data_IF_915909619430
#
_entry.id   IF_915909619430
#
_cell.length_a   1.000
_cell.length_b   1.000
_cell.length_c   1.000
_cell.angle_alpha   90.00
_cell.angle_beta   90.00
_cell.angle_gamma   90.00
#
_symmetry.space_group_name_H-M   'P 1'
#
loop_
_entity.id
_entity.type
_entity.pdbx_description
1 polymer ?
#
# COMPACT_ATOMS: atom_id res chain seq x y z
N UNK A 1 12.45 21.68 6.45
CA UNK A 1 12.88 21.68 4.97
C UNK A 1 13.80 19.63 4.82
N UNK A 2 12.91 18.96 4.83
CA UNK A 2 13.17 17.55 5.08
C UNK A 2 11.77 16.74 4.36
N UNK A 3 11.90 17.10 3.07
CA UNK A 3 10.99 16.06 2.20
C UNK A 3 11.56 14.93 2.51
N UNK A 4 10.88 14.09 3.16
CA UNK A 4 11.01 12.53 3.47
C UNK A 4 11.45 11.74 2.42
N UNK A 5 12.55 11.31 2.10
CA UNK A 5 12.54 10.27 0.85
C UNK A 5 12.14 9.21 1.48
N UNK A 6 11.10 8.31 0.09
CA UNK A 6 10.81 6.97 0.82
C UNK A 6 12.16 6.51 0.93
N UNK A 7 12.24 5.93 2.33
CA UNK A 7 13.34 4.86 2.57
C UNK A 7 12.67 3.65 1.90
N UNK A 8 13.95 3.33 0.78
CA UNK A 8 13.32 2.23 -0.27
C UNK A 8 14.09 0.93 0.11
N UNK A 9 12.73 0.19 0.65
CA UNK A 9 12.37 -0.72 1.68
C UNK A 9 13.31 -2.02 0.79
N UNK A 10 13.49 -2.95 1.40
CA UNK A 10 13.76 -4.15 0.58
C UNK A 10 12.95 -4.34 -0.86
N UNK A 11 13.63 -4.50 -1.78
CA UNK A 11 13.53 -4.97 -3.03
C UNK A 11 12.28 -5.51 -2.86
N UNK A 12 10.67 -4.77 -3.41
CA UNK A 12 9.53 -5.39 -3.53
C UNK A 12 8.71 -5.63 -1.94
N UNK A 13 9.26 -4.69 -0.68
CA UNK A 13 8.51 -4.56 0.43
C UNK A 13 7.24 -3.70 0.03
N UNK A 14 6.15 -4.12 0.48
CA UNK A 14 4.78 -3.56 0.49
C UNK A 14 4.48 -2.09 0.95
N UNK A 15 4.29 -1.52 0.39
CA UNK A 15 3.52 -0.37 0.54
C UNK A 15 2.47 -0.15 1.00
N UNK A 16 2.43 0.82 2.34
CA UNK A 16 1.55 0.77 3.00
C UNK A 16 1.18 2.23 3.48
N UNK A 17 0.49 2.64 2.70
CA UNK A 17 -0.16 4.19 3.08
C UNK A 17 -1.41 3.83 4.00
N UNK A 18 -0.97 4.59 4.82
CA UNK A 18 -2.04 5.21 6.19
C UNK A 18 -2.69 6.44 6.33
N UNK A 19 -4.21 5.72 5.69
CA UNK A 19 -5.13 6.90 5.46
C UNK A 19 -5.58 7.09 7.16
N UNK A 20 -5.78 8.67 7.67
CA UNK A 20 -6.03 9.29 8.84
C UNK A 20 -7.61 8.61 9.20
N UNK A 21 -7.91 8.02 10.40
CA UNK A 21 -9.00 7.45 11.03
C UNK A 21 -10.01 8.80 10.64
N UNK A 22 -10.22 10.20 10.49
CA UNK A 22 -11.04 10.65 10.84
C UNK A 22 -11.42 11.58 9.49
N UNK A 23 -11.49 10.97 8.66
CA UNK A 23 -11.70 11.02 7.24
C UNK A 23 -12.65 10.26 6.80
N UNK A 24 -13.54 10.49 5.28
CA UNK A 24 -14.31 9.86 5.19
C UNK A 24 -13.69 9.38 3.73
N UNK A 25 -14.73 7.54 3.86
CA UNK A 25 -13.97 6.37 2.77
C UNK A 25 -13.95 7.89 0.98
N UNK A 26 -14.59 8.88 1.11
CA UNK A 26 -14.36 8.93 0.02
C UNK A 26 -12.96 9.99 -0.92
N UNK A 27 -12.35 10.25 0.24
CA UNK A 27 -10.91 11.34 0.35
C UNK A 27 -10.06 9.74 0.83
N UNK A 28 -10.27 8.52 0.67
CA UNK A 28 -9.35 7.90 1.08
C UNK A 28 -8.35 7.35 0.54
N UNK A 29 -9.00 7.46 -1.17
CA UNK A 29 -8.14 6.87 -2.23
C UNK A 29 -7.26 8.09 -2.92
N UNK A 30 -7.29 9.27 -2.20
CA UNK A 30 -6.19 10.65 -2.87
C UNK A 30 -4.60 10.34 -2.38
N UNK A 31 -4.52 9.85 -1.02
CA UNK A 31 -3.15 9.79 -0.73
C UNK A 31 -2.54 8.47 -1.76
N UNK A 32 -3.28 7.42 -1.95
CA UNK A 32 -2.54 6.61 -2.91
C UNK A 32 -2.93 6.79 -4.50
N UNK A 33 -3.56 7.56 -4.87
CA UNK A 33 -3.19 7.90 -5.95
C UNK A 33 -2.46 8.96 -6.52
N UNK A 34 -1.91 9.61 -5.52
CA UNK A 34 -0.58 10.82 -5.53
C UNK A 34 0.27 10.05 -5.44
N UNK A 35 0.22 8.67 -4.75
CA UNK A 35 1.43 8.01 -4.56
C UNK A 35 1.72 6.96 -5.71
N UNK A 36 0.84 6.50 -6.48
CA UNK A 36 0.68 5.73 -7.13
C UNK A 36 1.30 6.86 -9.09
N UNK A 37 0.69 8.22 -9.14
CA UNK A 37 1.31 8.82 -9.88
C UNK A 37 2.40 9.25 -10.25
N UNK A 38 3.29 9.49 -8.58
CA UNK A 38 4.48 9.86 -8.81
C UNK A 38 5.31 8.42 -9.03
N UNK A 39 5.26 7.05 -8.83
CA UNK A 39 5.56 5.77 -9.10
C UNK A 39 5.72 5.84 -10.80
N UNK A 40 4.56 6.23 -11.20
CA UNK A 40 4.05 6.69 -12.87
C UNK A 40 5.31 7.11 -13.30
N UNK A 41 5.53 8.57 -12.74
CA UNK A 41 6.06 9.52 -13.51
C UNK A 41 7.72 8.80 -13.47
N UNK A 42 7.61 8.20 -12.17
CA UNK A 42 9.06 7.45 -11.78
C UNK A 42 9.56 6.76 -13.23
N UNK A 43 8.41 6.16 -13.31
CA UNK A 43 8.69 4.97 -14.46
C UNK A 43 8.74 5.15 -15.60
N UNK A 44 8.13 6.31 -15.91
CA UNK A 44 8.08 7.06 -17.22
C UNK A 44 9.73 7.57 -17.82
N UNK A 45 9.95 8.44 -16.56
CA UNK A 45 11.32 8.88 -16.67
C UNK A 45 12.42 7.91 -16.65
N UNK A 46 12.24 6.71 -16.16
CA UNK A 46 13.08 5.42 -15.71
C UNK A 46 13.27 4.57 -17.84
N UNK A 47 12.01 5.02 -18.60
CA UNK A 47 12.09 4.47 -19.94
C UNK A 47 11.00 3.22 -19.36
N UNK A 48 10.63 3.01 -18.78
CA UNK A 48 9.88 1.67 -18.04
C UNK A 48 8.74 1.67 -19.14
N UNK A 49 7.72 0.79 -19.18
CA UNK A 49 6.51 0.41 -19.90
C UNK A 49 5.39 0.72 -18.82
N UNK A 50 4.56 1.41 -18.79
CA UNK A 50 3.63 1.72 -17.97
C UNK A 50 2.47 0.52 -17.43
N UNK A 51 2.46 0.43 -16.26
CA UNK A 51 2.22 -1.02 -15.46
C UNK A 51 1.19 -1.04 -15.46
N UNK A 52 0.46 -1.99 -15.39
CA UNK A 52 -1.02 -2.20 -15.18
C UNK A 52 -1.27 -2.63 -14.17
N UNK A 53 -2.32 -1.71 -13.62
CA UNK A 53 -2.98 -1.29 -12.20
C UNK A 53 -4.21 -2.06 -12.00
N UNK A 54 -4.07 -3.00 -10.92
CA UNK A 54 -5.06 -3.85 -10.44
C UNK A 54 -6.08 -3.46 -9.14
N UNK A 55 -7.03 -3.31 -8.88
CA UNK A 55 -7.57 -2.78 -7.89
C UNK A 55 -8.37 -3.42 -6.85
N UNK A 56 -8.32 -4.41 -5.59
CA UNK A 56 -9.28 -5.18 -5.12
C UNK A 56 -9.39 -4.84 -3.51
N UNK A 57 -10.54 -4.74 -3.13
CA UNK A 57 -11.27 -4.23 -1.80
C UNK A 57 -10.69 -5.37 -0.67
N UNK A 58 -10.71 -4.98 0.37
CA UNK A 58 -10.37 -5.86 1.88
C UNK A 58 -11.62 -6.31 1.87
N UNK A 59 -12.14 -7.00 1.25
CA UNK A 59 -14.05 -8.02 2.08
C UNK A 59 -13.78 -9.44 1.76
N UNK A 60 -14.22 -9.70 2.92
CA UNK A 60 -14.91 -11.42 3.20
C UNK A 60 -14.52 -12.14 1.81
N UNK A 61 -15.78 -12.19 1.12
CA UNK A 61 -15.87 -12.65 -0.39
C UNK A 61 -14.59 -11.90 -1.80
N UNK A 62 -13.35 -11.49 -1.01
CA UNK A 62 -12.05 -11.45 -2.03
C UNK A 62 -10.82 -11.96 -0.99
N UNK A 63 -11.11 -11.93 0.21
CA UNK A 63 -9.92 -13.01 0.99
C UNK A 63 -9.78 -14.12 0.85
N UNK A 64 -10.55 -14.91 -0.13
CA UNK A 64 -10.70 -16.39 -0.12
C UNK A 64 -9.32 -16.69 -1.41
N UNK A 65 -9.28 -15.43 -2.17
CA UNK A 65 -8.47 -14.90 -3.45
C UNK A 65 -7.37 -14.24 -3.58
N UNK A 66 -7.33 -13.78 -2.74
CA UNK A 66 -6.12 -12.50 -1.92
C UNK A 66 -5.03 -13.02 -2.87
N UNK A 67 -4.51 -14.46 -2.43
CA UNK A 67 -3.32 -14.60 -2.30
C UNK A 67 -3.06 -15.40 -4.09
N UNK A 68 -4.21 -15.35 -4.83
CA UNK A 68 -4.52 -15.66 -5.89
C UNK A 68 -4.38 -14.07 -6.96
N UNK A 69 -4.85 -13.25 -6.02
CA UNK A 69 -4.52 -11.87 -6.87
C UNK A 69 -2.88 -11.91 -6.70
N UNK A 70 -2.47 -11.39 -5.54
CA UNK A 70 -0.78 -11.34 -5.08
C UNK A 70 -0.01 -12.18 -5.96
N UNK A 71 -0.62 -13.89 -6.35
CA UNK A 71 0.66 -14.38 -7.04
C UNK A 71 0.63 -13.83 -8.43
N UNK A 72 -0.85 -13.90 -8.89
CA UNK A 72 -1.23 -13.45 -10.80
C UNK A 72 -0.61 -12.17 -10.97
N UNK A 73 -0.42 -11.12 -9.86
CA UNK A 73 -0.20 -9.62 -10.04
C UNK A 73 1.75 -9.59 -10.31
N UNK A 74 1.94 -10.62 -9.27
CA UNK A 74 3.48 -11.08 -8.59
C UNK A 74 4.52 -11.32 -10.26
N UNK A 75 3.73 -12.79 -11.16
CA UNK A 75 4.31 -12.94 -12.03
C UNK A 75 4.15 -12.62 -13.10
N UNK A 76 2.86 -11.34 -13.41
CA UNK A 76 3.16 -10.53 -14.12
C UNK A 76 3.50 -9.04 -14.55
N UNK A 77 4.45 -8.59 -13.00
CA UNK A 77 4.91 -7.45 -12.81
C UNK A 77 3.81 -6.32 -12.52
N UNK A 78 2.74 -6.61 -12.44
CA UNK A 78 1.33 -5.86 -12.06
C UNK A 78 1.58 -4.93 -10.79
N UNK A 79 0.67 -4.06 -11.02
CA UNK A 79 0.62 -3.68 -10.00
C UNK A 79 -0.85 -3.59 -8.80
N UNK A 80 -1.13 -4.51 -7.14
CA UNK A 80 -1.50 -4.66 -6.93
C UNK A 80 -1.93 -3.45 -5.94
N UNK A 81 -3.14 -3.26 -5.91
CA UNK A 81 -3.81 -2.11 -5.06
C UNK A 81 -4.73 -2.78 -3.95
N UNK A 82 -4.39 -2.98 -3.00
CA UNK A 82 -5.38 -3.24 -1.97
C UNK A 82 -6.43 -2.18 -0.58
N UNK A 83 -7.05 -1.76 -1.51
CA UNK A 83 -7.93 -0.88 -0.80
C UNK A 83 -8.95 -1.24 0.76
N UNK A 84 -9.04 -0.48 1.58
CA UNK A 84 -9.43 -0.57 2.91
C UNK A 84 -9.05 -2.34 3.16
N UNK A 85 -8.14 -2.64 3.27
CA UNK A 85 -7.69 -3.86 3.37
C UNK A 85 -7.61 -4.48 5.04
N UNK A 86 -7.71 -3.04 5.97
CA UNK A 86 -8.52 -3.34 7.43
C UNK A 86 -9.74 -3.89 7.80
N UNK A 87 -10.99 -3.91 7.08
CA UNK A 87 -12.23 -4.08 6.66
C UNK A 87 -12.38 -5.44 7.14
N UNK A 88 -11.48 -6.78 7.16
CA UNK A 88 -11.74 -7.74 7.07
C UNK A 88 -10.33 -8.58 8.02
N UNK A 89 -10.61 -9.24 9.37
CA UNK A 89 -9.72 -9.71 9.67
C UNK A 89 -9.15 -11.56 9.04
N UNK A 90 -10.15 -11.63 8.84
CA UNK A 90 -9.86 -13.03 7.51
C UNK A 90 -8.94 -12.72 6.68
N UNK A 91 -9.14 -11.58 5.92
CA UNK A 91 -8.63 -10.79 4.35
C UNK A 91 -6.89 -10.87 5.21
N UNK A 92 -6.78 -10.05 5.71
CA UNK A 92 -5.23 -9.36 6.65
C UNK A 92 -4.65 -10.70 6.92
N UNK A 93 -5.49 -11.90 7.47
CA UNK A 93 -4.38 -12.97 7.80
C UNK A 93 -4.33 -14.04 6.64
N UNK A 94 -5.28 -13.61 5.48
CA UNK A 94 -4.74 -14.08 4.10
C UNK A 94 -3.73 -13.41 3.26
N UNK A 95 -3.47 -12.11 3.54
CA UNK A 95 -2.91 -11.11 2.54
C UNK A 95 -1.53 -11.15 3.28
N UNK A 96 -0.74 -11.39 5.06
CA UNK A 96 -0.03 -11.91 5.49
C UNK A 96 0.76 -12.84 4.89
N UNK A 97 -0.11 -13.99 4.88
CA UNK A 97 0.48 -15.12 4.50
C UNK A 97 1.20 -15.32 2.94
N UNK A 98 0.33 -14.26 1.83
CA UNK A 98 1.00 -14.02 0.88
C UNK A 98 2.17 -12.96 0.26
N UNK A 99 2.10 -12.27 1.45
CA UNK A 99 2.81 -11.39 1.62
C UNK A 99 4.62 -11.96 1.69
N UNK A 100 4.55 -13.39 2.69
CA UNK A 100 5.08 -14.15 3.26
C UNK A 100 5.81 -14.78 2.49
N UNK A 101 5.02 -15.57 1.79
CA UNK A 101 5.00 -15.97 0.14
C UNK A 101 6.17 -15.50 -0.83
N UNK A 102 5.72 -14.20 -1.14
CA UNK A 102 6.50 -12.89 -1.71
C UNK A 102 7.67 -12.57 -1.48
N UNK A 103 8.10 -13.16 -0.01
CA UNK A 103 9.64 -12.82 0.66
C UNK A 103 10.28 -14.59 0.29
N UNK A 104 9.76 -15.40 0.48
CA UNK A 104 10.54 -16.95 -0.26
C UNK A 104 10.46 -17.00 -1.66
N UNK A 105 9.86 -16.24 -2.54
CA UNK A 105 10.04 -16.25 -4.16
C UNK A 105 9.96 -14.82 -4.72
N UNK A 106 11.06 -14.68 -4.92
CA UNK A 106 10.94 -12.83 -5.91
C UNK A 106 10.30 -12.71 -6.52
N UNK A 107 9.18 -11.99 -6.38
CA UNK A 107 8.20 -11.53 -7.74
C UNK A 107 9.02 -10.80 -9.08
N UNK A 108 8.27 -10.63 -9.75
CA UNK A 108 8.40 -9.86 -11.21
C UNK A 108 9.32 -8.73 -10.48
N UNK A 109 10.22 -7.93 -11.34
CA UNK A 109 11.09 -6.94 -11.06
C UNK A 109 9.87 -5.37 -10.62
N UNK A 110 9.12 -5.46 -11.82
CA UNK A 110 8.24 -4.56 -11.47
C UNK A 110 6.92 -4.47 -11.02
N UNK A 111 6.74 -5.35 -9.91
CA UNK A 111 5.44 -6.36 -9.41
C UNK A 111 5.94 -4.77 -8.28
N UNK A 112 4.57 -4.18 -7.83
CA UNK A 112 4.21 -3.53 -6.60
C UNK A 112 2.98 -3.69 -5.81
N UNK A 113 2.91 -3.98 -4.71
CA UNK A 113 2.17 -4.21 -3.80
C UNK A 113 1.79 -2.85 -3.39
N UNK A 114 0.46 -2.19 -2.89
CA UNK A 114 -0.02 -0.93 -2.20
C UNK A 114 -0.67 -1.68 -1.83
N UNK A 115 -0.83 -1.45 -0.04
CA UNK A 115 -2.26 -1.29 0.57
C UNK A 115 -2.38 0.13 1.08
N UNK A 116 -3.79 -0.23 0.91
CA UNK A 116 -4.64 1.22 1.81
C UNK A 116 -5.15 0.83 3.00
N UNK A 117 -5.02 1.55 4.08
CA UNK A 117 -5.40 0.80 5.38
C UNK A 117 -5.74 2.17 6.29
N UNK A 118 -6.94 1.73 6.98
CA UNK A 118 -7.23 2.72 8.36
C UNK A 118 -5.90 2.06 9.82
N UNK A 119 -5.25 2.29 10.89
CA UNK A 119 -4.27 2.14 11.67
C UNK A 119 -6.07 1.37 12.42
N UNK A 120 -5.66 0.18 12.78
CA UNK A 120 -6.92 -0.71 13.29
C UNK A 120 -5.82 -1.40 14.24
N UNK A 121 -6.53 -1.93 15.24
CA UNK A 121 -5.74 -2.32 17.13
C UNK A 121 -5.26 -4.08 16.22
N UNK A 122 -6.24 -4.74 15.46
CA UNK A 122 -6.03 -6.63 15.32
C UNK A 122 -5.27 -6.05 14.21
N UNK A 123 -4.47 -5.43 13.37
CA UNK A 123 -4.09 -5.21 12.05
C UNK A 123 -2.47 -6.42 12.68
N UNK A 124 -2.23 -7.22 11.96
CA UNK A 124 -1.31 -7.97 11.92
C UNK A 124 0.31 -7.44 12.30
N UNK A 125 0.73 -7.47 13.19
CA UNK A 125 2.32 -6.55 13.63
C UNK A 125 3.08 -7.75 12.29
N UNK A 126 3.18 -8.54 12.21
CA UNK A 126 3.82 -9.45 11.18
C UNK A 126 4.05 -8.64 9.77
N UNK A 127 2.60 -8.18 9.04
CA UNK A 127 2.72 -7.34 7.69
C UNK A 127 3.12 -6.32 8.07
N UNK A 128 3.04 -5.33 9.34
CA UNK A 128 3.06 -3.97 9.31
C UNK A 128 4.71 -3.73 9.59
N UNK A 129 5.21 -5.03 9.76
CA UNK A 129 7.12 -4.93 9.77
C UNK A 129 7.21 -5.17 8.82
N UNK A 130 7.15 -5.51 7.68
CA UNK A 130 7.24 -5.96 6.22
C UNK A 130 6.70 -4.94 4.85
N UNK A 131 6.16 -3.89 5.73
CA UNK A 131 5.37 -2.97 5.14
C UNK A 131 6.75 -1.05 4.81
N UNK A 132 6.42 -0.82 3.77
CA UNK A 132 7.06 0.50 3.94
C UNK A 132 5.56 1.29 4.18
N UNK A 133 6.10 1.92 5.58
CA UNK A 133 4.79 2.93 6.00
C UNK A 133 4.29 4.52 5.21
N UNK A 134 3.46 4.76 4.81
CA UNK A 134 3.81 6.08 4.41
C UNK A 134 2.55 6.69 4.81
N UNK A 135 2.31 7.79 6.04
CA UNK A 135 1.54 8.65 5.97
C UNK A 135 1.95 9.58 5.49
N UNK A 136 0.67 9.99 4.34
CA UNK A 136 0.64 11.43 3.95
C UNK A 136 -0.14 12.34 4.22
N UNK A 137 0.37 13.37 4.95
CA UNK A 137 -0.61 14.26 5.45
C UNK A 137 -1.04 15.13 4.41
N UNK A 138 -2.14 15.61 4.53
CA UNK A 138 -2.67 16.77 3.61
C UNK A 138 -1.59 18.33 3.39
N UNK A 139 -1.55 18.50 2.59
CA UNK A 139 -0.47 19.68 2.67
C UNK A 139 -1.59 20.71 3.13
N UNK A 140 -2.13 21.17 4.62
CA UNK A 140 -2.20 22.58 5.09
C UNK A 140 -3.36 23.24 4.39
N UNK A 141 -4.40 22.48 3.66
CA UNK A 141 -5.74 22.83 2.86
C UNK A 141 -6.21 21.98 1.92
N UNK A 142 -7.52 21.79 1.59
CA UNK A 142 -8.21 20.93 0.96
C UNK A 142 -7.79 20.91 -0.67
N UNK A 143 -6.63 21.70 -1.24
CA UNK A 143 -6.30 21.60 -2.59
C UNK A 143 -4.37 21.25 -2.99
N UNK A 144 -4.13 21.51 -1.52
CA UNK A 144 -2.30 21.14 -1.13
C UNK A 144 -2.13 19.75 -1.95
N UNK A 145 -1.05 19.53 -2.57
CA UNK A 145 -0.60 18.05 -3.14
C UNK A 145 0.04 17.86 -1.70
N UNK A 146 -0.32 16.65 -1.64
CA UNK A 146 0.44 15.93 -0.40
C UNK A 146 1.70 16.02 -0.49
N UNK A 147 2.43 17.16 0.63
CA UNK A 147 3.90 17.39 0.87
C UNK A 147 4.74 16.96 1.72
N UNK A 148 4.10 16.33 2.43
CA UNK A 148 5.24 15.16 3.43
C UNK A 148 4.95 13.72 3.87
N UNK A 149 5.81 13.15 3.47
CA UNK A 149 5.97 11.49 3.93
C UNK A 149 6.34 11.39 4.76
N UNK A 150 5.29 10.99 5.93
CA UNK A 150 5.70 11.54 7.56
C UNK A 150 5.50 9.25 8.00
N UNK A 151 6.75 8.45 8.62
CA UNK A 151 6.07 7.66 8.62
C UNK A 151 5.97 7.65 10.80
N UNK A 152 4.26 7.76 10.75
CA UNK A 152 4.20 7.64 11.83
C UNK A 152 3.96 6.55 12.46
N UNK A 153 3.97 6.58 14.09
CA UNK A 153 4.39 5.21 14.73
C UNK A 153 2.62 4.73 14.39
N UNK A 154 2.52 3.29 14.10
CA UNK A 154 1.10 3.23 14.23
C UNK A 154 0.19 2.96 15.59
N UNK A 155 1.41 2.86 16.57
CA UNK A 155 0.64 3.27 17.93
C UNK A 155 -0.15 4.37 18.11
N UNK A 156 0.69 5.49 17.60
CA UNK A 156 -0.27 6.97 17.31
C UNK A 156 -1.86 6.90 16.69
N UNK A 157 -1.26 5.96 15.83
CA UNK A 157 -2.83 5.91 14.68
C UNK A 157 -3.88 5.20 14.97
N UNK A 158 -3.62 3.61 15.96
CA UNK A 158 -4.35 3.03 15.89
C UNK A 158 -5.00 3.00 17.53
N UNK A 159 -5.46 4.12 17.77
CA UNK A 159 -5.61 4.44 19.21
C UNK A 159 -7.06 4.87 18.96
#
# INVERSE_FOLDING_TARGET
GSSGVLQEGPAHAPVLVLSPPDEPDDLFTGPLEELLARRRSDADAAGAPAPRVQYIQGADEQGAFVGAFVAEAAKAGDWLVVQHCERDVAFLSALSAAVDMLQATPPHADFRLLLDARPVAYFPRALLHKCVRVSLTPGGGPAAPCTTLECLPWELAAA
#
